data_IF_258987328825
#
_entry.id   IF_258987328825
#
_cell.length_a   1.000
_cell.length_b   1.000
_cell.length_c   1.000
_cell.angle_alpha   90.00
_cell.angle_beta   90.00
_cell.angle_gamma   90.00
#
_symmetry.space_group_name_H-M   'P 1'
#
loop_
_entity.id
_entity.type
_entity.pdbx_description
1 polymer ?
#
# COMPACT_ATOMS: atom_id res chain seq x y z
N UNK A 1 -16.07 -18.52 -27.02
CA UNK A 1 -15.32 -17.68 -25.96
C UNK A 1 -16.13 -16.96 -24.94
N UNK A 2 -16.32 -17.87 -23.61
CA UNK A 2 -17.49 -17.52 -22.63
C UNK A 2 -16.77 -17.04 -21.32
N UNK A 3 -17.31 -16.07 -21.21
CA UNK A 3 -16.64 -15.19 -19.88
C UNK A 3 -17.50 -16.43 -18.50
N UNK A 4 -17.12 -16.70 -17.70
CA UNK A 4 -17.78 -17.00 -16.18
C UNK A 4 -19.13 -16.27 -15.74
N UNK A 5 -20.16 -17.32 -15.96
CA UNK A 5 -21.41 -16.59 -15.82
C UNK A 5 -21.07 -15.72 -14.35
N UNK A 6 -20.79 -16.03 -13.06
CA UNK A 6 -20.36 -15.06 -12.33
C UNK A 6 -19.27 -13.95 -12.36
N UNK A 7 -18.82 -13.99 -14.12
CA UNK A 7 -17.57 -12.69 -13.98
C UNK A 7 -18.06 -11.32 -13.69
N UNK A 8 -17.58 -10.55 -12.42
CA UNK A 8 -17.87 -9.26 -12.19
C UNK A 8 -16.52 -8.50 -12.76
N UNK A 9 -17.03 -7.38 -13.44
CA UNK A 9 -15.80 -6.69 -13.80
C UNK A 9 -15.28 -6.01 -12.76
N UNK A 10 -14.26 -5.72 -12.76
CA UNK A 10 -13.65 -4.94 -11.49
C UNK A 10 -13.86 -3.47 -11.19
N UNK A 11 -14.53 -2.70 -12.85
CA UNK A 11 -15.30 -1.52 -12.91
C UNK A 11 -16.56 -1.93 -13.70
N UNK A 12 -17.23 -1.12 -13.48
CA UNK A 12 -18.56 -1.32 -14.11
C UNK A 12 -18.85 0.08 -14.39
N UNK A 13 -19.56 0.55 -15.49
CA UNK A 13 -20.31 2.38 -15.70
C UNK A 13 -21.50 2.32 -14.62
N UNK A 14 -21.50 3.24 -14.11
CA UNK A 14 -22.82 3.49 -13.06
C UNK A 14 -24.09 2.97 -14.04
N UNK A 15 -24.11 3.40 -15.07
CA UNK A 15 -25.96 3.05 -16.30
C UNK A 15 -24.91 2.09 -17.67
N UNK A 16 -24.95 0.68 -17.27
CA UNK A 16 -24.37 -0.02 -18.24
C UNK A 16 -25.49 0.40 -19.90
N UNK A 17 -24.93 0.15 -21.20
CA UNK A 17 -25.26 0.32 -22.12
C UNK A 17 -26.35 -1.23 -22.20
N UNK A 18 -27.69 -0.72 -22.79
CA UNK A 18 -29.06 -1.68 -22.68
C UNK A 18 -29.86 -1.39 -21.49
N UNK A 19 -28.89 -0.70 -20.36
CA UNK A 19 -29.77 0.12 -19.01
C UNK A 19 -31.44 0.27 -19.18
N UNK A 20 -32.69 -0.33 -18.80
CA UNK A 20 -33.51 0.63 -19.05
C UNK A 20 -34.16 0.89 -17.66
N UNK A 21 -33.61 0.56 -16.59
CA UNK A 21 -34.16 0.59 -15.33
C UNK A 21 -33.49 2.49 -14.91
N UNK A 22 -34.73 2.81 -14.71
CA UNK A 22 -34.23 4.42 -14.47
C UNK A 22 -33.03 4.63 -13.09
N UNK A 23 -32.43 5.40 -13.20
CA UNK A 23 -31.44 5.56 -11.87
C UNK A 23 -32.30 6.52 -10.63
N UNK A 24 -32.38 6.33 -9.48
CA UNK A 24 -33.07 6.74 -8.39
C UNK A 24 -32.98 7.89 -8.58
N UNK A 25 -34.00 8.38 -8.37
CA UNK A 25 -34.68 9.81 -8.17
C UNK A 25 -34.51 10.26 -9.42
N UNK A 26 -34.44 9.85 -10.91
CA UNK A 26 -34.52 10.74 -12.30
C UNK A 26 -36.02 10.94 -12.33
N UNK A 27 -35.88 12.19 -13.32
CA UNK A 27 -37.30 12.35 -13.62
C UNK A 27 -37.92 11.10 -14.79
N UNK A 28 -39.37 10.96 -14.51
CA UNK A 28 -39.76 9.80 -15.13
C UNK A 28 -39.55 10.31 -16.23
N UNK A 29 -39.35 10.96 -17.37
CA UNK A 29 -38.79 11.32 -18.93
C UNK A 29 -37.27 11.28 -18.86
N UNK A 30 -36.60 10.71 -17.83
CA UNK A 30 -35.22 10.87 -18.73
C UNK A 30 -34.68 8.93 -19.29
N UNK A 31 -34.11 9.77 -20.83
CA UNK A 31 -33.68 8.76 -21.86
C UNK A 31 -32.86 8.64 -21.27
N UNK A 32 -32.51 7.05 -20.46
CA UNK A 32 -31.43 6.59 -19.82
C UNK A 32 -30.34 6.38 -20.86
N UNK A 33 -30.73 5.60 -22.39
CA UNK A 33 -29.98 6.12 -22.95
C UNK A 33 -28.66 6.99 -23.46
N UNK A 34 -29.28 7.96 -23.38
CA UNK A 34 -28.51 9.27 -22.97
C UNK A 34 -27.04 9.07 -21.98
N UNK A 35 -27.12 8.73 -21.40
CA UNK A 35 -26.18 8.41 -20.46
C UNK A 35 -25.75 6.93 -20.04
N UNK A 36 -26.02 6.28 -21.06
CA UNK A 36 -24.96 4.66 -21.04
C UNK A 36 -23.87 4.92 -21.51
N UNK A 37 -22.80 4.40 -20.67
CA UNK A 37 -21.14 3.82 -21.24
C UNK A 37 -20.61 5.22 -20.66
N UNK A 38 -21.22 6.43 -20.69
CA UNK A 38 -20.90 7.51 -20.39
C UNK A 38 -19.49 7.86 -18.96
N UNK A 39 -18.38 8.40 -19.40
CA UNK A 39 -17.07 8.90 -18.55
C UNK A 39 -18.08 10.10 -17.46
N UNK A 40 -18.83 9.99 -17.73
CA UNK A 40 -19.47 11.15 -17.07
C UNK A 40 -21.13 10.82 -16.42
N UNK A 41 -20.57 9.06 -15.58
CA UNK A 41 -21.45 8.79 -14.73
C UNK A 41 -22.87 9.63 -14.02
N UNK A 42 -23.60 9.75 -14.67
CA UNK A 42 -24.63 11.04 -13.73
C UNK A 42 -25.36 10.61 -12.86
N UNK A 43 -25.80 11.03 -11.59
CA UNK A 43 -26.31 10.70 -10.73
C UNK A 43 -26.96 12.06 -10.08
N UNK A 44 -28.52 11.59 -9.99
CA UNK A 44 -29.60 12.57 -9.42
C UNK A 44 -29.81 12.51 -8.38
N UNK A 45 -29.30 13.85 -7.25
CA UNK A 45 -29.44 14.15 -6.22
C UNK A 45 -30.61 14.85 -5.88
N UNK A 46 -31.63 14.72 -4.87
CA UNK A 46 -32.53 15.18 -4.52
C UNK A 46 -32.37 16.18 -3.57
N UNK A 47 -32.27 17.28 -3.54
CA UNK A 47 -32.03 18.74 -2.92
C UNK A 47 -33.25 18.96 -1.59
N UNK A 48 -32.66 19.25 -0.60
CA UNK A 48 -34.22 19.73 0.45
C UNK A 48 -34.97 20.34 0.46
N UNK A 49 -34.92 21.25 -1.01
CA UNK A 49 -35.92 21.95 -1.78
C UNK A 49 -36.78 21.08 -2.20
N UNK A 50 -37.02 19.76 -2.73
CA UNK A 50 -37.96 19.18 -3.64
C UNK A 50 -37.14 18.89 -5.03
N UNK A 51 -35.97 19.56 -5.11
CA UNK A 51 -35.75 19.86 -6.86
C UNK A 51 -34.37 18.53 -6.64
N UNK A 52 -34.16 18.19 -8.15
CA UNK A 52 -32.95 16.98 -8.21
C UNK A 52 -32.50 18.17 -8.90
N UNK A 53 -30.66 18.02 -9.00
CA UNK A 53 -29.49 18.24 -9.13
C UNK A 53 -28.99 16.89 -10.06
N UNK A 54 -28.76 17.13 -11.18
CA UNK A 54 -27.82 15.73 -11.72
C UNK A 54 -26.11 16.71 -11.71
N UNK A 55 -25.28 15.93 -11.29
CA UNK A 55 -24.17 15.79 -11.14
C UNK A 55 -23.46 15.21 -11.59
N UNK A 56 -22.23 15.11 -12.30
CA UNK A 56 -21.19 14.04 -12.61
C UNK A 56 -20.71 13.11 -11.74
N UNK A 57 -20.84 12.05 -11.46
CA UNK A 57 -19.63 11.29 -10.17
C UNK A 57 -18.81 11.36 -10.34
N UNK A 58 -18.54 11.74 -9.29
CA UNK A 58 -17.01 12.05 -8.57
C UNK A 58 -16.72 11.19 -7.15
N UNK A 59 -16.14 10.11 -6.97
CA UNK A 59 -16.30 9.46 -5.94
C UNK A 59 -14.92 10.06 -4.96
N UNK A 60 -14.25 11.46 -5.57
CA UNK A 60 -13.25 12.00 -4.80
C UNK A 60 -11.76 11.25 -4.78
N UNK A 61 -12.28 9.75 -4.60
CA UNK A 61 -11.32 8.57 -3.88
C UNK A 61 -11.68 7.80 -4.61
N UNK A 62 -11.52 7.75 -6.38
CA UNK A 62 -11.08 6.41 -6.96
C UNK A 62 -10.50 5.14 -6.50
N UNK A 63 -10.55 4.02 -6.62
CA UNK A 63 -10.04 2.73 -5.94
C UNK A 63 -8.64 2.14 -6.65
N UNK A 64 -8.77 2.73 -7.71
CA UNK A 64 -7.28 2.78 -8.86
C UNK A 64 -6.60 4.25 -8.79
N UNK A 65 -6.79 5.12 -7.45
CA UNK A 65 -5.64 6.21 -7.74
C UNK A 65 -4.60 5.51 -6.89
N UNK A 66 -3.48 5.96 -7.20
CA UNK A 66 -2.11 5.93 -6.21
C UNK A 66 -2.04 6.44 -4.81
N UNK A 67 -2.56 5.52 -3.85
CA UNK A 67 -2.95 5.57 -2.57
C UNK A 67 -2.08 5.27 -1.79
N UNK A 68 -1.14 6.17 -0.96
CA UNK A 68 -0.28 5.70 -0.03
C UNK A 68 -0.46 4.46 0.65
N UNK A 69 -0.46 3.21 0.33
CA UNK A 69 -0.66 2.11 1.11
C UNK A 69 0.27 1.61 2.01
N UNK A 70 0.05 1.63 3.39
CA UNK A 70 1.38 0.42 4.06
C UNK A 70 2.27 -0.29 3.25
N UNK A 71 3.29 -0.11 3.02
CA UNK A 71 4.00 -1.07 2.33
C UNK A 71 4.58 -2.24 3.45
N UNK A 72 5.66 -3.36 2.61
CA UNK A 72 5.35 -4.19 3.19
C UNK A 72 6.34 -4.13 4.53
N UNK A 73 5.71 -4.64 5.98
CA UNK A 73 6.47 -4.36 7.06
C UNK A 73 7.68 -5.37 7.08
N UNK A 74 8.81 -4.26 7.50
CA UNK A 74 10.14 -4.72 7.72
C UNK A 74 11.02 -4.74 9.34
N UNK A 75 11.43 -5.52 10.05
CA UNK A 75 12.06 -5.20 11.12
C UNK A 75 13.91 -5.85 10.96
N UNK A 76 14.22 -5.38 12.14
CA UNK A 76 15.73 -5.29 12.34
C UNK A 76 16.21 -5.47 13.81
N UNK A 77 16.86 -5.96 13.85
CA UNK A 77 17.76 -6.13 15.38
C UNK A 77 18.99 -6.45 15.48
N UNK A 78 19.59 -5.10 15.40
CA UNK A 78 20.51 -5.20 16.12
C UNK A 78 21.17 -5.06 17.69
N UNK A 79 22.18 -5.52 18.15
CA UNK A 79 22.96 -5.54 19.17
C UNK A 79 24.38 -5.45 19.59
N UNK A 80 24.86 -5.20 20.55
CA UNK A 80 26.39 -4.91 20.90
C UNK A 80 26.46 -5.13 22.17
N UNK A 81 27.90 -5.65 22.18
CA UNK A 81 28.12 -6.21 23.70
C UNK A 81 29.71 -5.57 23.79
N UNK A 82 29.68 -4.75 25.40
CA UNK A 82 30.95 -4.24 26.16
C UNK A 82 31.44 -5.06 26.98
N UNK A 83 32.85 -5.02 26.94
CA UNK A 83 33.65 -5.74 28.09
C UNK A 83 34.85 -4.96 27.79
N UNK A 84 34.67 -4.65 29.56
CA UNK A 84 36.15 -3.43 29.66
C UNK A 84 36.86 -4.16 31.42
N UNK A 85 38.01 -4.24 30.45
CA UNK A 85 39.22 -4.84 31.46
C UNK A 85 40.07 -4.21 31.94
N UNK A 86 40.44 -3.73 33.07
CA UNK A 86 41.02 -2.89 33.71
C UNK A 86 42.55 -3.90 33.55
N UNK A 87 43.43 -2.85 32.85
CA UNK A 87 45.51 -3.58 32.86
C UNK A 87 45.94 -2.68 33.89
N UNK A 88 45.86 -2.04 34.53
CA UNK A 88 46.78 -0.81 35.37
C UNK A 88 45.18 0.37 36.11
N UNK A 89 45.67 1.12 36.84
CA UNK A 89 44.91 1.82 38.04
C UNK A 89 44.55 2.97 36.28
N UNK A 90 45.64 3.60 35.67
CA UNK A 90 45.26 4.20 34.73
C UNK A 90 44.92 4.12 33.35
N UNK A 91 45.04 2.60 33.00
CA UNK A 91 44.63 2.31 31.85
C UNK A 91 44.23 1.14 31.82
N UNK A 92 43.19 0.92 30.87
CA UNK A 92 41.74 0.31 30.69
C UNK A 92 41.65 -0.05 29.56
N UNK A 93 41.50 -1.67 28.71
CA UNK A 93 40.89 -2.35 27.37
C UNK A 93 39.55 -2.74 27.32
N UNK A 94 39.02 -1.67 26.01
CA UNK A 94 37.31 -2.18 26.00
C UNK A 94 37.81 -2.84 24.70
N UNK A 95 36.94 -3.88 24.98
CA UNK A 95 36.53 -4.88 23.60
C UNK A 95 34.69 -4.46 23.37
N UNK A 96 34.82 -4.51 21.83
CA UNK A 96 33.30 -3.88 21.70
C UNK A 96 33.17 -4.88 20.40
N UNK A 97 31.78 -6.07 20.54
CA UNK A 97 31.74 -6.63 19.79
C UNK A 97 30.35 -6.22 19.01
N UNK A 98 30.20 -5.81 17.88
CA UNK A 98 28.49 -5.18 17.22
C UNK A 98 27.94 -5.90 16.38
N UNK A 99 27.12 -6.59 16.26
CA UNK A 99 26.19 -7.87 15.74
C UNK A 99 25.01 -7.13 15.31
N UNK A 100 24.69 -7.00 13.44
CA UNK A 100 23.94 -6.22 12.87
C UNK A 100 23.10 -7.41 12.08
N UNK A 101 21.72 -7.44 11.79
CA UNK A 101 20.88 -8.25 11.91
C UNK A 101 21.13 -9.89 12.61
N UNK A 102 21.24 -9.56 14.18
CA UNK A 102 21.60 -10.38 14.87
C UNK A 102 21.05 -11.95 14.90
N UNK A 103 19.31 -12.23 14.09
CA UNK A 103 18.67 -12.90 14.04
C UNK A 103 18.99 -13.77 12.45
N UNK A 104 19.65 -12.78 11.81
CA UNK A 104 19.50 -13.10 10.39
C UNK A 104 18.69 -13.48 9.60
N UNK A 105 17.66 -12.53 9.62
CA UNK A 105 16.46 -13.04 9.09
C UNK A 105 16.51 -12.36 7.89
N UNK A 106 15.84 -13.22 6.60
CA UNK A 106 15.61 -12.05 5.25
C UNK A 106 14.44 -11.08 5.64
N UNK A 107 14.29 -10.01 5.51
CA UNK A 107 13.06 -9.07 5.13
C UNK A 107 12.84 -9.61 4.05
N UNK A 108 11.17 -8.74 3.72
CA UNK A 108 11.01 -8.73 2.02
C UNK A 108 11.07 -7.77 1.69
N UNK A 109 11.36 -7.72 0.04
CA UNK A 109 11.74 -6.20 -0.36
C UNK A 109 10.81 -5.12 -0.28
N UNK A 110 11.28 -3.84 0.01
CA UNK A 110 10.45 -2.83 0.13
C UNK A 110 9.52 -2.29 -1.12
N UNK A 111 9.94 -2.83 -2.57
CA UNK A 111 9.26 -2.38 -3.58
C UNK A 111 8.45 -3.35 -4.08
N UNK A 112 7.41 -3.17 -4.43
CA UNK A 112 6.72 -4.20 -5.07
C UNK A 112 6.67 -3.95 -6.61
N UNK A 113 6.01 -4.81 -7.33
CA UNK A 113 6.19 -4.47 -9.00
C UNK A 113 4.97 -3.68 -9.28
N UNK A 114 4.89 -2.92 -10.74
CA UNK A 114 3.89 -2.52 -11.36
C UNK A 114 2.38 -2.97 -11.34
N UNK A 115 2.49 -4.41 -11.35
CA UNK A 115 1.84 -5.45 -11.33
C UNK A 115 1.06 -5.53 -10.42
N UNK A 116 1.35 -4.80 -8.78
CA UNK A 116 1.23 -5.04 -7.55
C UNK A 116 1.47 -6.18 -6.86
N UNK A 117 2.70 -7.35 -7.34
CA UNK A 117 3.32 -8.06 -6.80
C UNK A 117 4.34 -8.38 -6.43
N UNK A 118 4.64 -8.65 -5.30
CA UNK A 118 5.93 -8.66 -4.36
C UNK A 118 6.56 -10.11 -4.93
N UNK A 119 8.04 -9.48 -5.20
CA UNK A 119 8.52 -10.76 -5.61
C UNK A 119 10.14 -11.10 -4.49
N UNK A 120 9.64 -12.05 -3.85
CA UNK A 120 10.78 -12.57 -2.39
C UNK A 120 11.97 -13.35 -2.64
N UNK A 121 12.73 -13.03 -4.15
CA UNK A 121 13.74 -13.96 -4.53
C UNK A 121 15.23 -13.39 -4.35
N UNK A 122 14.24 -11.96 -3.88
CA UNK A 122 16.01 -11.34 -3.39
C UNK A 122 15.55 -10.97 -1.65
N UNK A 123 16.76 -10.65 -0.74
CA UNK A 123 16.59 -10.28 0.08
C UNK A 123 16.54 -8.62 0.20
N UNK A 124 15.47 -8.18 1.40
CA UNK A 124 15.50 -6.41 1.50
C UNK A 124 16.18 -6.23 2.91
N UNK A 125 16.98 -7.11 3.05
CA UNK A 125 18.09 -6.88 3.86
C UNK A 125 19.30 -7.24 4.17
N UNK A 126 20.47 -6.74 4.20
CA UNK A 126 21.71 -7.35 4.50
C UNK A 126 21.69 -8.83 5.22
N UNK A 127 22.98 -9.44 4.67
CA UNK A 127 23.22 -10.65 5.24
C UNK A 127 23.68 -9.89 7.05
N UNK A 128 23.76 -10.88 7.94
CA UNK A 128 24.68 -11.08 9.68
C UNK A 128 25.87 -10.32 8.97
N UNK A 129 26.25 -9.12 9.89
CA UNK A 129 27.55 -9.22 9.81
C UNK A 129 27.73 -8.77 11.25
N UNK A 130 29.13 -9.66 11.89
CA UNK A 130 29.09 -8.92 13.11
C UNK A 130 30.81 -8.23 12.81
N UNK A 131 31.04 -7.26 13.63
CA UNK A 131 32.44 -5.99 14.01
C UNK A 131 32.71 -6.72 15.05
N UNK A 132 34.29 -6.26 15.57
CA UNK A 132 34.93 -6.67 16.81
C UNK A 132 36.24 -5.25 16.39
N UNK A 133 35.84 -4.21 17.91
CA UNK A 133 36.76 -3.54 17.77
C UNK A 133 36.99 -3.45 19.49
N UNK A 134 39.01 -3.32 19.66
CA UNK A 134 39.59 -2.85 20.37
C UNK A 134 40.02 -1.58 20.59
N UNK A 135 40.03 -1.14 22.01
CA UNK A 135 40.38 0.03 21.89
C UNK A 135 40.66 0.05 23.36
N UNK A 136 42.35 0.89 23.37
CA UNK A 136 43.08 0.85 24.80
C UNK A 136 42.62 2.28 25.52
N UNK A 137 42.53 2.63 26.29
CA UNK A 137 42.09 4.17 27.64
C UNK A 137 42.97 4.24 28.41
N UNK A 138 43.75 5.39 28.36
CA UNK A 138 44.79 5.74 28.96
C UNK A 138 45.18 7.35 29.58
#
# INVERSE_FOLDING_TARGET
>A
MGVPTDFKPAAQPLIPAGSTALPPNAPANTVVSQFWDTNTNSVWIPLSNGTVQRVIFNDNLHPWRNQYMPGVRQWFQDASLFKFIKITEQMSLRLNVDFFNVFNHPNNPTAIGGDGVLLTRNSGSAARVTQVGLRLIW
#
